data_IF_454576210175
#
_entry.id   IF_454576210175
#
_cell.length_a   1.000
_cell.length_b   1.000
_cell.length_c   1.000
_cell.angle_alpha   90.00
_cell.angle_beta   90.00
_cell.angle_gamma   90.00
#
_symmetry.space_group_name_H-M   'P 1'
#
loop_
_entity.id
_entity.type
_entity.pdbx_description
1 polymer ?
#
# COMPACT_ATOMS: atom_id res chain seq x y z
N UNK A 1 -28.53 50.28 23.95
CA UNK A 1 -30.15 49.24 23.39
C UNK A 1 -29.14 48.62 24.66
N UNK A 2 -29.62 48.11 25.67
CA UNK A 2 -29.07 47.15 26.47
C UNK A 2 -29.41 45.64 26.01
N UNK A 3 -28.88 44.72 26.78
CA UNK A 3 -29.53 43.10 26.77
C UNK A 3 -28.26 42.68 27.47
N UNK A 4 -28.37 42.70 29.10
CA UNK A 4 -27.85 41.20 29.56
C UNK A 4 -28.68 40.54 29.71
N UNK A 5 -28.16 39.32 29.96
CA UNK A 5 -29.13 38.29 30.74
C UNK A 5 -27.88 37.57 31.68
N UNK A 6 -28.08 37.20 32.91
CA UNK A 6 -27.28 36.31 33.60
C UNK A 6 -28.17 35.50 33.96
N UNK A 7 -27.40 33.86 34.30
CA UNK A 7 -27.30 33.01 34.95
C UNK A 7 -26.24 32.27 35.79
N UNK A 8 -26.65 32.36 37.49
CA UNK A 8 -26.16 31.69 38.18
C UNK A 8 -27.06 31.05 39.02
N UNK A 9 -26.93 30.10 38.96
CA UNK A 9 -27.75 28.89 40.22
C UNK A 9 -26.78 27.70 40.95
N UNK A 10 -26.50 28.22 42.44
CA UNK A 10 -25.57 27.38 42.83
C UNK A 10 -26.84 26.13 43.09
N UNK A 11 -26.18 25.37 44.51
CA UNK A 11 -26.31 23.66 43.97
C UNK A 11 -27.59 23.52 45.22
N UNK A 12 -28.10 22.46 45.43
CA UNK A 12 -28.89 22.46 46.40
C UNK A 12 -29.05 20.61 46.96
N UNK A 13 -28.85 20.22 47.82
CA UNK A 13 -28.98 18.95 49.06
C UNK A 13 -29.64 17.86 48.68
N UNK A 14 -29.03 17.27 49.33
CA UNK A 14 -30.02 15.43 49.56
C UNK A 14 -31.41 15.58 49.86
N UNK A 15 -31.74 14.31 49.74
CA UNK A 15 -32.15 13.44 51.24
C UNK A 15 -31.53 11.69 50.90
N UNK A 16 -31.21 11.21 51.86
CA UNK A 16 -31.36 9.89 52.31
C UNK A 16 -32.57 9.53 52.69
N UNK A 17 -33.35 7.82 52.58
CA UNK A 17 -32.41 6.88 54.04
C UNK A 17 -32.50 5.34 53.45
N UNK A 18 -31.49 4.76 54.13
CA UNK A 18 -31.74 3.31 54.86
C UNK A 18 -31.02 2.05 53.89
N UNK A 19 -29.98 1.52 54.67
CA UNK A 19 -29.71 0.40 54.99
C UNK A 19 -30.39 -0.82 54.36
N UNK A 20 -29.85 -1.73 53.12
CA UNK A 20 -29.71 -3.40 53.48
C UNK A 20 -28.33 -3.48 53.37
N UNK A 21 -27.47 -4.41 54.17
CA UNK A 21 -26.44 -4.79 54.41
C UNK A 21 -26.38 -5.86 53.81
N UNK A 22 -26.28 -6.26 53.12
CA UNK A 22 -25.70 -7.41 51.95
C UNK A 22 -24.76 -7.79 52.30
N UNK A 23 -23.93 -8.85 52.51
CA UNK A 23 -22.60 -9.69 53.02
C UNK A 23 -22.12 -10.09 51.61
N UNK A 24 -21.11 -9.44 51.06
CA UNK A 24 -19.97 -10.12 49.70
C UNK A 24 -19.81 -11.43 50.19
N UNK A 25 -19.80 -12.27 49.76
CA UNK A 25 -18.29 -13.13 50.21
C UNK A 25 -17.04 -13.04 49.21
N UNK A 26 -15.82 -13.34 49.58
CA UNK A 26 -14.76 -13.39 48.67
C UNK A 26 -14.67 -13.69 47.28
N UNK A 27 -14.55 -12.87 46.68
CA UNK A 27 -14.43 -12.85 44.64
C UNK A 27 -12.86 -13.63 44.65
N UNK A 28 -13.05 -15.24 44.51
CA UNK A 28 -12.16 -15.58 44.24
C UNK A 28 -11.76 -15.12 42.59
N UNK A 29 -10.51 -14.46 42.76
CA UNK A 29 -9.80 -13.89 41.33
C UNK A 29 -9.21 -14.88 40.12
N UNK A 30 -10.31 -15.22 39.11
CA UNK A 30 -10.09 -16.07 38.54
C UNK A 30 -9.65 -15.51 37.30
N UNK A 31 -8.19 -15.99 37.20
CA UNK A 31 -6.93 -14.84 35.88
C UNK A 31 -7.96 -15.06 34.51
N UNK A 32 -8.24 -13.66 34.38
CA UNK A 32 -8.76 -13.92 32.79
C UNK A 32 -7.93 -14.32 31.77
N UNK A 33 -7.64 -15.45 31.17
CA UNK A 33 -7.15 -15.80 30.17
C UNK A 33 -7.74 -14.76 29.26
N UNK A 34 -6.47 -14.08 28.85
CA UNK A 34 -6.63 -13.41 27.58
C UNK A 34 -6.26 -14.04 26.44
N UNK A 35 -7.43 -14.51 25.71
CA UNK A 35 -7.19 -15.28 24.45
C UNK A 35 -6.54 -14.07 23.75
N UNK A 36 -5.72 -14.49 23.61
CA UNK A 36 -4.72 -13.67 22.25
C UNK A 36 -5.10 -14.17 21.36
N UNK A 37 -6.62 -13.37 20.64
CA UNK A 37 -7.16 -13.73 19.36
C UNK A 37 -6.18 -12.87 18.67
N UNK A 38 -5.46 -13.95 17.55
CA UNK A 38 -4.45 -13.33 16.70
C UNK A 38 -5.01 -12.82 15.88
N UNK A 39 -4.95 -11.48 16.06
CA UNK A 39 -5.71 -10.17 15.16
C UNK A 39 -4.64 -10.56 14.09
N UNK A 40 -5.35 -10.57 12.94
CA UNK A 40 -4.81 -11.15 11.57
C UNK A 40 -4.36 -9.56 11.23
N UNK A 41 -3.35 -8.91 11.67
CA UNK A 41 -2.85 -7.74 11.26
C UNK A 41 -3.28 -7.16 9.86
N UNK A 42 -3.90 -6.63 9.30
CA UNK A 42 -4.66 -5.98 7.98
C UNK A 42 -3.16 -5.51 6.96
N UNK A 43 -1.97 -5.97 7.06
CA UNK A 43 -1.20 -5.44 6.39
C UNK A 43 -1.16 -4.73 5.14
N UNK A 44 -0.95 -4.38 4.39
CA UNK A 44 -0.74 -4.54 3.12
C UNK A 44 -0.25 -5.66 2.55
N UNK A 45 -0.31 -5.75 1.22
CA UNK A 45 -0.10 -6.71 0.00
C UNK A 45 1.05 -5.78 -1.18
N UNK A 46 1.93 -6.69 -1.29
CA UNK A 46 2.42 -6.30 -2.51
C UNK A 46 2.36 -6.92 -3.56
N UNK A 47 1.75 -6.48 -4.91
CA UNK A 47 1.52 -6.93 -5.76
C UNK A 47 2.53 -6.83 -7.30
N UNK A 48 2.78 -7.42 -8.10
CA UNK A 48 3.16 -7.44 -9.62
C UNK A 48 1.90 -6.97 -10.42
N UNK A 49 1.33 -5.80 -10.94
CA UNK A 49 0.30 -6.13 -11.63
C UNK A 49 0.62 -5.33 -12.94
N UNK A 50 -0.32 -6.21 -13.86
CA UNK A 50 -0.13 -6.14 -15.22
C UNK A 50 -1.47 -5.04 -15.96
N UNK A 51 -1.06 -4.25 -16.94
CA UNK A 51 -1.96 -2.96 -17.20
C UNK A 51 -2.36 -3.05 -18.40
N UNK A 52 -3.43 -2.72 -19.10
CA UNK A 52 -2.92 -2.55 -20.15
C UNK A 52 -2.88 -1.34 -21.27
N UNK A 53 -2.31 -1.85 -22.07
CA UNK A 53 -1.09 -0.53 -22.94
C UNK A 53 -1.67 -0.21 -23.97
N UNK A 54 -2.34 1.09 -23.94
CA UNK A 54 -2.97 1.65 -25.17
C UNK A 54 -2.30 1.93 -26.62
N UNK A 55 -2.60 2.44 -27.20
CA UNK A 55 -2.19 2.79 -28.60
C UNK A 55 -0.99 1.93 -29.77
N UNK A 56 -1.14 0.45 -29.66
CA UNK A 56 -0.60 -0.03 -30.57
C UNK A 56 0.71 -0.17 -30.98
N UNK A 57 1.67 -0.12 -29.31
CA UNK A 57 2.93 -0.53 -29.51
C UNK A 57 3.50 -1.70 -29.71
N UNK A 58 4.16 -1.90 -30.60
CA UNK A 58 4.56 -3.06 -30.96
C UNK A 58 5.51 -4.13 -29.56
N UNK A 59 5.06 -4.68 -29.42
CA UNK A 59 5.98 -5.83 -28.37
C UNK A 59 7.70 -6.21 -28.73
N UNK A 60 8.36 -5.51 -28.32
CA UNK A 60 10.29 -5.84 -28.63
C UNK A 60 10.39 -6.45 -28.01
N UNK A 61 9.95 -7.34 -26.68
CA UNK A 61 10.25 -8.67 -26.24
C UNK A 61 9.99 -9.86 -26.93
N UNK A 62 10.97 -11.37 -26.71
CA UNK A 62 10.90 -12.10 -27.52
C UNK A 62 8.87 -13.12 -27.27
N UNK A 63 9.09 -13.19 -25.65
CA UNK A 63 7.60 -13.28 -25.32
C UNK A 63 6.55 -12.65 -25.44
N UNK A 64 7.02 -11.24 -25.93
CA UNK A 64 6.02 -10.63 -25.88
C UNK A 64 5.84 -9.61 -24.42
N UNK A 65 6.35 -10.05 -23.56
CA UNK A 65 5.96 -9.40 -22.12
C UNK A 65 5.22 -8.16 -21.90
N UNK A 66 6.79 -7.10 -22.71
CA UNK A 66 6.29 -5.79 -22.97
C UNK A 66 4.97 -5.69 -23.70
N UNK A 67 3.97 -6.15 -24.04
CA UNK A 67 2.53 -6.03 -24.87
C UNK A 67 1.57 -5.17 -23.42
N UNK A 68 2.04 -5.55 -22.26
CA UNK A 68 1.50 -5.21 -21.41
C UNK A 68 2.41 -4.37 -20.44
N UNK A 69 1.89 -3.08 -20.00
CA UNK A 69 2.63 -2.07 -18.19
C UNK A 69 2.82 -3.19 -17.16
N UNK A 70 3.94 -3.01 -16.83
CA UNK A 70 4.48 -3.76 -15.49
C UNK A 70 4.28 -2.73 -14.28
N UNK A 71 4.27 -3.04 -13.13
CA UNK A 71 4.15 -1.96 -12.26
C UNK A 71 4.56 -3.10 -10.79
N UNK A 72 4.64 -2.42 -9.71
CA UNK A 72 4.45 -3.00 -8.55
C UNK A 72 3.56 -2.30 -7.73
N UNK A 73 2.76 -2.67 -6.98
CA UNK A 73 1.28 -2.23 -6.49
C UNK A 73 1.24 -2.19 -4.89
N UNK A 74 1.70 -1.84 -4.31
CA UNK A 74 1.27 -2.14 -2.77
C UNK A 74 -0.13 -1.18 -2.78
N UNK A 75 -1.06 -2.18 -2.05
CA UNK A 75 -2.64 -2.43 -1.62
C UNK A 75 -3.28 -2.71 -0.02
N UNK A 76 -3.70 -2.48 0.61
CA UNK A 76 -4.74 -3.07 1.94
C UNK A 76 -4.81 -4.24 1.58
N UNK A 77 -4.80 -4.89 2.78
CA UNK A 77 -5.05 -6.54 2.29
C UNK A 77 -6.68 -6.23 2.48
N UNK A 78 -7.01 -6.79 1.73
CA UNK A 78 -8.58 -6.07 1.56
C UNK A 78 -9.24 -7.43 2.38
N UNK A 79 -10.56 -6.96 3.65
CA UNK A 79 -11.61 -7.43 4.14
C UNK A 79 -13.02 -6.51 3.48
N UNK A 80 -12.96 -5.42 2.65
CA UNK A 80 -13.49 -3.89 2.30
C UNK A 80 -13.98 -3.66 0.79
N UNK A 81 -13.31 -4.47 0.29
CA UNK A 81 -13.78 -4.71 -1.72
C UNK A 81 -15.50 -4.25 -1.61
N UNK A 82 -15.87 -5.06 -1.16
CA UNK A 82 -17.63 -4.79 -0.98
C UNK A 82 -18.17 -3.94 -0.10
N UNK A 83 -17.75 -3.12 0.60
CA UNK A 83 -18.06 -2.15 1.33
C UNK A 83 -17.53 -0.89 0.61
N UNK A 84 -17.04 -0.81 -0.09
CA UNK A 84 -16.94 0.87 -0.91
C UNK A 84 -17.78 1.18 -1.75
N UNK A 85 -18.66 1.75 -1.51
CA UNK A 85 -19.77 1.98 -2.41
C UNK A 85 -19.09 2.73 -4.09
N UNK A 86 -19.36 1.47 -5.12
CA UNK A 86 -18.88 1.69 -6.46
C UNK A 86 -19.14 2.76 -7.10
N UNK A 87 -19.46 3.61 -6.64
CA UNK A 87 -19.35 5.21 -7.16
C UNK A 87 -18.44 6.27 -6.40
N UNK A 88 -17.00 5.95 -5.37
CA UNK A 88 -15.70 6.56 -4.55
C UNK A 88 -14.71 6.12 -5.76
N UNK A 89 -14.13 6.74 -6.56
CA UNK A 89 -12.76 5.96 -6.70
C UNK A 89 -12.23 6.59 -5.43
N UNK A 90 -11.49 5.81 -4.62
CA UNK A 90 -11.16 6.08 -3.02
C UNK A 90 -9.46 5.79 -3.89
N UNK A 91 -8.50 6.50 -3.85
CA UNK A 91 -6.61 6.06 -3.35
C UNK A 91 -6.81 5.39 -2.29
N UNK A 92 -6.82 4.06 -3.05
CA UNK A 92 -6.93 2.78 -1.57
C UNK A 92 -5.14 2.26 -1.61
N UNK A 93 -3.96 2.99 -2.30
CA UNK A 93 -3.05 2.30 -2.17
C UNK A 93 -1.81 3.40 -3.33
N UNK A 94 -0.63 2.30 -3.74
CA UNK A 94 0.58 2.76 -4.28
C UNK A 94 0.78 2.06 -5.61
N UNK A 95 1.19 2.77 -6.90
CA UNK A 95 1.80 2.06 -7.76
C UNK A 95 3.14 2.59 -8.01
N UNK A 96 3.95 1.75 -7.97
CA UNK A 96 5.26 2.37 -8.63
C UNK A 96 5.95 1.47 -9.38
N UNK A 97 5.96 2.37 -10.63
CA UNK A 97 6.77 2.03 -12.56
C UNK A 97 7.63 2.60 -12.70
N UNK A 98 7.99 2.17 -13.91
CA UNK A 98 8.59 3.02 -14.92
C UNK A 98 7.55 3.16 -15.93
N UNK A 99 7.91 4.23 -16.57
CA UNK A 99 6.98 4.85 -18.20
C UNK A 99 8.08 5.70 -18.91
N UNK A 100 8.13 5.66 -20.09
CA UNK A 100 8.48 6.59 -20.90
C UNK A 100 7.83 7.93 -20.92
N UNK A 101 8.08 8.86 -21.00
CA UNK A 101 7.57 10.06 -21.13
C UNK A 101 8.94 11.07 -21.65
N UNK A 102 8.07 12.07 -22.91
CA UNK A 102 9.04 13.09 -23.49
C UNK A 102 9.39 13.50 -22.89
N UNK A 103 10.37 14.37 -23.49
CA UNK A 103 10.99 15.00 -22.24
C UNK A 103 11.54 15.96 -23.33
N UNK A 104 11.64 17.27 -23.01
CA UNK A 104 12.03 18.68 -24.36
C UNK A 104 13.55 18.54 -23.99
N UNK A 105 14.39 18.65 -25.27
CA UNK A 105 16.05 19.13 -25.35
C UNK A 105 16.05 20.34 -25.86
N UNK A 106 17.06 20.93 -26.38
CA UNK A 106 17.26 21.65 -27.03
C UNK A 106 17.09 22.02 -28.55
N UNK A 107 17.41 20.65 -28.83
CA UNK A 107 16.85 20.20 -30.35
C UNK A 107 15.97 19.53 -30.69
N UNK A 108 14.67 19.26 -29.91
CA UNK A 108 13.58 18.51 -29.85
C UNK A 108 12.90 17.55 -28.82
N UNK A 109 12.73 16.41 -28.84
CA UNK A 109 12.03 15.29 -27.39
C UNK A 109 12.91 14.40 -27.53
N UNK A 110 12.90 13.59 -26.66
CA UNK A 110 13.60 12.33 -26.75
C UNK A 110 12.72 11.65 -25.22
N UNK A 111 12.44 10.80 -25.48
CA UNK A 111 11.27 9.71 -24.70
C UNK A 111 12.60 9.12 -23.50
N UNK A 112 12.51 9.25 -22.65
CA UNK A 112 13.37 9.07 -21.22
C UNK A 112 12.65 8.23 -20.16
N UNK A 113 13.00 7.29 -19.53
CA UNK A 113 12.22 5.91 -18.78
C UNK A 113 12.07 6.97 -17.50
N UNK A 114 11.49 6.93 -17.05
CA UNK A 114 11.10 7.81 -15.29
C UNK A 114 10.35 7.16 -14.76
N UNK A 115 10.74 6.74 -13.52
CA UNK A 115 10.58 6.14 -12.18
C UNK A 115 9.21 6.94 -11.51
N UNK A 116 7.88 6.65 -11.60
CA UNK A 116 7.11 7.40 -10.97
C UNK A 116 6.13 6.42 -9.50
N UNK A 117 6.28 7.19 -8.55
CA UNK A 117 5.22 6.43 -7.30
C UNK A 117 3.93 7.49 -7.46
N UNK A 118 2.65 6.23 -8.07
CA UNK A 118 1.31 7.06 -8.30
C UNK A 118 0.30 6.34 -7.00
N UNK A 119 -0.48 7.62 -6.60
CA UNK A 119 -1.59 7.25 -5.65
C UNK A 119 -2.90 6.52 -6.91
N UNK A 120 -3.03 5.47 -6.51
CA UNK A 120 -3.51 4.48 -7.42
C UNK A 120 -5.09 4.16 -6.64
N UNK A 121 -6.22 4.29 -7.53
CA UNK A 121 -7.24 3.60 -7.40
C UNK A 121 -7.76 2.00 -7.76
N UNK A 122 -8.50 1.16 -7.52
CA UNK A 122 -8.55 -0.02 -7.48
C UNK A 122 -8.85 -0.44 -9.11
N UNK A 123 -9.43 0.64 -9.99
CA UNK A 123 -10.55 0.23 -10.73
C UNK A 123 -9.41 0.52 -12.82
N UNK A 124 -8.57 1.12 -12.55
CA UNK A 124 -8.26 1.85 -13.98
C UNK A 124 -7.24 0.79 -15.04
N UNK A 125 -7.75 0.33 -15.42
CA UNK A 125 -6.54 -0.41 -16.87
C UNK A 125 -6.16 -1.93 -15.82
N UNK A 126 -6.19 -2.28 -14.94
CA UNK A 126 -5.54 -3.78 -14.28
C UNK A 126 -6.32 -4.62 -14.98
N UNK A 127 -5.29 -5.68 -15.46
CA UNK A 127 -5.66 -6.57 -15.85
C UNK A 127 -5.43 -8.11 -15.22
N UNK A 128 -4.34 -7.74 -14.28
CA UNK A 128 -4.09 -9.24 -13.24
C UNK A 128 -3.39 -8.83 -12.44
N UNK A 129 -3.73 -8.92 -11.19
CA UNK A 129 -2.47 -8.21 -9.79
C UNK A 129 -1.71 -9.94 -9.54
N UNK A 130 -0.45 -9.86 -9.27
CA UNK A 130 -0.03 -11.13 -8.81
C UNK A 130 0.66 -11.28 -7.24
N UNK A 131 -0.04 -11.68 -6.59
CA UNK A 131 0.51 -11.57 -4.71
C UNK A 131 1.92 -12.30 -4.64
N UNK A 132 2.46 -11.13 -4.37
CA UNK A 132 4.43 -11.29 -4.05
C UNK A 132 4.55 -11.56 -2.62
N UNK A 133 3.78 -10.80 -1.82
CA UNK A 133 3.99 -10.83 -0.56
C UNK A 133 3.02 -9.74 0.60
N UNK A 134 3.15 -10.29 2.04
CA UNK A 134 2.87 -9.06 3.08
C UNK A 134 3.85 -8.66 3.20
N UNK A 135 3.17 -6.99 2.94
CA UNK A 135 4.08 -5.74 3.73
C UNK A 135 4.54 -5.79 5.05
N UNK A 136 6.10 -5.99 5.45
CA UNK A 136 5.97 -6.24 6.97
C UNK A 136 7.07 -4.88 7.43
N UNK A 137 7.92 -4.40 6.60
CA UNK A 137 8.03 -2.85 6.71
C UNK A 137 7.72 -2.34 5.30
N UNK A 138 7.19 -0.62 5.30
CA UNK A 138 6.92 -0.63 4.23
C UNK A 138 7.97 0.82 3.37
N UNK A 139 8.22 1.01 4.63
CA UNK A 139 9.25 2.51 4.15
C UNK A 139 10.54 2.01 3.95
N UNK A 140 11.08 0.78 4.33
CA UNK A 140 12.64 0.08 3.40
C UNK A 140 12.08 -0.54 2.08
N UNK A 141 10.82 -1.03 1.91
CA UNK A 141 10.64 -1.81 0.93
C UNK A 141 10.51 -0.28 -0.37
N UNK A 142 9.76 0.55 -0.11
CA UNK A 142 9.71 1.99 -0.44
C UNK A 142 11.70 2.58 -1.03
N UNK A 143 12.05 2.51 -0.41
CA UNK A 143 13.73 2.73 -0.64
C UNK A 143 14.64 1.74 -1.45
N UNK A 144 13.91 0.63 -1.36
CA UNK A 144 14.64 -0.54 -2.22
C UNK A 144 13.81 -0.07 -3.59
N UNK A 145 12.53 0.00 -3.89
CA UNK A 145 11.90 0.41 -5.10
C UNK A 145 12.38 1.55 -5.91
N UNK A 146 12.68 2.66 -5.02
CA UNK A 146 13.72 4.09 -5.54
C UNK A 146 15.06 3.74 -5.91
N UNK A 147 15.70 3.03 -5.14
CA UNK A 147 17.04 2.30 -5.41
C UNK A 147 17.37 2.07 -6.89
N UNK A 148 16.00 1.03 -7.40
CA UNK A 148 16.47 0.56 -8.14
C UNK A 148 16.63 1.14 -9.57
N UNK A 149 17.89 0.91 -10.68
CA UNK A 149 18.10 1.66 -11.56
C UNK A 149 17.35 2.01 -12.83
N UNK A 150 16.86 3.07 -12.93
CA UNK A 150 15.60 3.30 -14.03
C UNK A 150 16.88 3.80 -15.40
N UNK A 151 16.81 2.89 -16.40
CA UNK A 151 17.78 2.37 -17.58
C UNK A 151 17.55 3.90 -18.44
N UNK A 152 19.07 4.22 -19.10
CA UNK A 152 19.32 5.11 -19.78
C UNK A 152 20.21 6.40 -19.15
N UNK A 153 19.93 6.58 -18.36
CA UNK A 153 20.84 7.85 -17.24
C UNK A 153 20.60 8.97 -18.14
N UNK A 154 21.13 9.46 -17.68
CA UNK A 154 21.40 10.79 -18.69
C UNK A 154 21.59 11.04 -20.46
N UNK A 155 21.99 9.77 -20.72
CA UNK A 155 22.06 9.60 -22.25
C UNK A 155 20.98 9.66 -22.82
N UNK A 156 21.00 10.47 -24.43
CA UNK A 156 19.82 10.66 -25.06
C UNK A 156 19.82 8.84 -25.43
N UNK A 157 18.28 7.67 -26.12
CA UNK A 157 18.19 6.67 -26.61
C UNK A 157 17.97 5.34 -25.29
N UNK A 158 18.63 5.63 -24.49
CA UNK A 158 18.18 4.45 -23.33
C UNK A 158 19.15 3.40 -23.35
N UNK A 159 19.42 2.66 -22.25
CA UNK A 159 19.73 1.25 -23.22
C UNK A 159 19.17 0.37 -23.66
N UNK A 160 19.58 -0.14 -24.71
CA UNK A 160 18.73 -1.51 -25.75
C UNK A 160 18.20 -2.51 -25.15
N UNK A 161 16.70 -2.44 -25.20
CA UNK A 161 16.44 -3.50 -24.75
C UNK A 161 15.77 -3.36 -23.30
N UNK A 162 15.66 -2.19 -22.68
CA UNK A 162 15.65 -1.74 -20.89
C UNK A 162 13.83 -0.92 -21.04
N UNK A 163 12.83 -1.76 -20.58
CA UNK A 163 12.02 -1.35 -20.14
C UNK A 163 11.15 -2.15 -18.83
N UNK A 164 9.87 -1.42 -19.27
CA UNK A 164 9.35 -1.68 -17.31
C UNK A 164 9.07 -3.46 -16.78
N UNK A 165 9.27 -4.61 -17.58
CA UNK A 165 9.79 -5.40 -17.38
C UNK A 165 10.80 -5.82 -17.06
N UNK A 166 11.93 -4.98 -17.34
CA UNK A 166 13.45 -5.32 -16.44
C UNK A 166 13.40 -4.30 -15.92
N UNK A 167 12.39 -3.24 -15.60
CA UNK A 167 12.49 -2.91 -14.12
C UNK A 167 12.12 -3.51 -12.81
N UNK A 168 10.84 -3.89 -13.03
CA UNK A 168 9.98 -5.06 -12.19
C UNK A 168 11.24 -6.05 -11.86
N UNK A 169 11.40 -6.65 -12.99
CA UNK A 169 12.71 -7.94 -12.47
C UNK A 169 13.70 -7.49 -11.34
N UNK A 170 14.19 -6.08 -11.90
CA UNK A 170 15.20 -5.45 -10.92
C UNK A 170 14.46 -5.33 -9.82
N UNK A 171 13.74 -4.80 -9.62
CA UNK A 171 12.88 -4.08 -7.72
C UNK A 171 12.78 -6.11 -7.48
N UNK A 172 11.99 -7.02 -7.95
CA UNK A 172 11.96 -7.91 -7.15
C UNK A 172 12.96 -8.34 -6.70
N UNK A 173 14.03 -8.39 -7.62
CA UNK A 173 15.29 -8.97 -7.34
C UNK A 173 15.90 -8.36 -5.92
N UNK A 174 15.98 -6.92 -6.05
CA UNK A 174 16.50 -5.96 -4.74
C UNK A 174 15.79 -6.52 -3.67
N UNK A 175 14.19 -6.39 -3.89
CA UNK A 175 13.62 -6.88 -2.68
C UNK A 175 14.18 -8.31 -2.17
N UNK A 176 14.26 -9.41 -2.80
CA UNK A 176 14.80 -10.74 -2.69
C UNK A 176 15.76 -10.48 -1.95
N UNK A 177 16.77 -9.65 -2.01
CA UNK A 177 18.34 -9.54 -1.73
C UNK A 177 18.42 -8.70 -0.69
N UNK A 178 17.45 -7.89 -0.18
CA UNK A 178 17.15 -7.46 0.96
C UNK A 178 16.86 -8.08 2.04
N UNK A 179 16.24 -8.93 1.53
CA UNK A 179 15.36 -10.19 2.93
C UNK A 179 16.34 -11.22 3.33
N UNK A 180 17.63 -11.51 1.95
CA UNK A 180 18.40 -12.41 2.52
C UNK A 180 19.36 -11.68 3.14
N UNK A 181 19.65 -10.71 3.28
CA UNK A 181 20.52 -9.58 3.99
C UNK A 181 19.90 -9.37 5.54
N UNK A 182 18.64 -10.02 5.54
CA UNK A 182 18.01 -9.72 6.84
C UNK A 182 16.87 -8.79 7.35
N UNK A 183 16.81 -7.59 6.52
CA UNK A 183 16.00 -6.84 6.53
C UNK A 183 14.22 -7.13 6.24
N UNK A 184 13.71 -8.35 6.29
CA UNK A 184 12.84 -8.83 6.51
C UNK A 184 11.63 -7.81 5.44
N UNK A 185 11.40 -7.04 4.52
CA UNK A 185 10.43 -6.52 4.07
C UNK A 185 9.17 -6.93 3.49
N UNK A 186 8.94 -8.18 3.12
CA UNK A 186 7.79 -8.98 3.01
C UNK A 186 7.88 -10.10 4.14
N UNK A 187 6.88 -10.59 4.92
CA UNK A 187 6.39 -11.46 5.68
C UNK A 187 6.70 -12.64 5.23
N UNK A 188 7.56 -13.45 5.70
CA UNK A 188 7.95 -15.23 5.58
C UNK A 188 6.38 -15.36 5.00
N UNK A 189 6.09 -16.14 4.02
CA UNK A 189 4.77 -17.12 3.80
C UNK A 189 4.97 -18.21 5.06
N UNK A 190 4.15 -18.32 6.06
CA UNK A 190 3.25 -19.95 6.32
C UNK A 190 3.36 -20.97 5.35
N UNK A 191 4.13 -21.41 4.75
CA UNK A 191 4.15 -22.50 3.77
C UNK A 191 2.93 -22.73 2.96
N UNK A 192 3.05 -22.62 1.95
CA UNK A 192 2.11 -23.17 0.72
C UNK A 192 2.66 -24.66 0.82
N UNK A 193 2.08 -25.37 1.88
CA UNK A 193 2.55 -26.92 1.66
C UNK A 193 1.37 -27.69 1.51
#
# INVERSE_FOLDING_TARGET
MTREYPCDIKPSTKPSPTHLSFNNPPSTTSPLIHSNSMKSSNKPRLYISLHARGGGVRPKMPDKEDTYHWSLTILPKDKQQHRFPKTKRSIVGTTYHVRELPTPTGTGMVFKWTFEERSTALDTMVLVRVLIGKVVDRERLVEILREVPVGGGEEEGGEEGWNCVSWVRGAVEAIKRDDENGNEVLGKGRGWG
#
